data_IF_008421109856
#
_entry.id   IF_008421109856
#
_cell.length_a   1.000
_cell.length_b   1.000
_cell.length_c   1.000
_cell.angle_alpha   90.00
_cell.angle_beta   90.00
_cell.angle_gamma   90.00
#
_symmetry.space_group_name_H-M   'P 1'
#
loop_
_entity.id
_entity.type
_entity.pdbx_description
1 polymer ?
#
# COMPACT_ATOMS: atom_id res chain seq x y z
N UNK A 1 16.65 22.38 0.45
CA UNK A 1 17.33 21.04 0.57
C UNK A 1 16.20 20.15 0.34
N UNK A 2 16.21 19.13 -1.07
CA UNK A 2 14.87 18.29 -1.37
C UNK A 2 14.82 17.17 -0.54
N UNK A 3 13.72 17.24 -0.07
CA UNK A 3 12.95 16.34 1.10
C UNK A 3 12.83 15.21 0.37
N UNK A 4 14.20 13.93 -0.14
CA UNK A 4 14.01 12.69 -0.80
C UNK A 4 12.61 11.90 -0.36
N UNK A 5 11.64 11.68 -1.92
CA UNK A 5 11.05 11.44 -1.18
C UNK A 5 11.51 9.06 -1.07
N UNK A 6 10.92 9.00 -0.04
CA UNK A 6 10.99 7.63 0.85
C UNK A 6 10.00 6.44 -0.08
N UNK A 7 10.38 5.26 -0.22
CA UNK A 7 9.95 4.30 -0.58
C UNK A 7 9.96 2.68 0.71
N UNK A 8 9.25 2.45 1.38
CA UNK A 8 9.63 1.55 2.30
C UNK A 8 8.48 0.21 2.04
N UNK A 9 9.60 -0.93 2.38
CA UNK A 9 8.63 -2.37 2.25
C UNK A 9 8.14 -2.49 1.29
N UNK A 10 8.59 -2.64 0.17
CA UNK A 10 7.96 -3.72 -1.22
C UNK A 10 7.52 -4.42 -1.12
N UNK A 11 6.49 -5.12 -1.16
CA UNK A 11 6.30 -6.43 -1.88
C UNK A 11 5.82 -6.53 -3.01
N UNK A 12 5.94 -7.70 -3.87
CA UNK A 12 5.60 -8.16 -5.45
C UNK A 12 4.66 -9.36 -5.41
N UNK A 13 3.33 -9.40 -5.78
CA UNK A 13 2.73 -10.11 -6.19
C UNK A 13 2.54 -10.67 -7.49
N UNK A 14 2.53 -11.06 -8.23
CA UNK A 14 3.19 -11.27 -9.72
C UNK A 14 3.43 -9.80 -10.55
N UNK A 15 2.09 -9.38 -11.12
CA UNK A 15 2.72 -8.09 -11.82
C UNK A 15 1.95 -6.91 -10.99
N UNK A 16 2.14 -7.20 -9.73
CA UNK A 16 1.73 -5.68 -8.66
C UNK A 16 3.20 -5.43 -7.62
N UNK A 17 3.63 -4.64 -7.98
CA UNK A 17 4.27 -4.12 -6.52
C UNK A 17 3.50 -3.21 -5.80
N UNK A 18 3.73 -2.89 -4.59
CA UNK A 18 2.35 -2.48 -3.43
C UNK A 18 4.21 -1.92 -2.88
N UNK A 19 3.88 -1.00 -2.26
CA UNK A 19 4.74 0.10 -1.09
C UNK A 19 4.44 1.13 -0.03
N UNK A 20 4.61 1.29 1.04
CA UNK A 20 4.52 2.71 1.25
C UNK A 20 5.51 3.59 0.74
N UNK A 21 4.71 5.20 0.65
CA UNK A 21 5.23 6.01 -0.06
C UNK A 21 5.33 7.65 0.80
N UNK A 22 6.02 8.38 1.09
CA UNK A 22 5.37 9.68 1.61
C UNK A 22 5.83 11.08 0.11
N UNK A 23 5.61 10.20 -0.84
CA UNK A 23 4.76 11.73 -2.08
C UNK A 23 4.16 12.17 -1.89
N UNK A 24 4.09 13.37 -2.37
CA UNK A 24 3.11 14.16 -2.20
C UNK A 24 1.80 14.02 -3.25
N UNK A 25 0.80 14.83 -2.41
CA UNK A 25 -0.68 14.28 -3.17
C UNK A 25 -1.54 13.06 -2.25
N UNK A 26 -0.55 12.71 -1.29
CA UNK A 26 -1.21 11.19 -0.83
C UNK A 26 -2.10 11.92 0.32
N UNK A 27 -2.93 11.36 1.46
CA UNK A 27 -3.84 11.33 2.37
C UNK A 27 -2.74 11.58 3.71
N UNK A 28 -2.11 11.16 3.85
CA UNK A 28 -1.45 11.00 5.20
C UNK A 28 0.40 11.62 5.14
N UNK A 29 0.67 11.35 6.39
CA UNK A 29 2.32 11.07 5.98
C UNK A 29 2.48 9.81 5.01
N UNK A 30 2.11 8.51 5.31
CA UNK A 30 3.22 7.33 4.48
C UNK A 30 1.54 6.70 4.27
N UNK A 31 1.35 6.81 2.53
CA UNK A 31 -0.02 5.81 1.97
C UNK A 31 0.89 4.45 0.98
N UNK A 32 -0.09 3.86 1.18
CA UNK A 32 0.13 2.61 0.38
C UNK A 32 0.07 3.41 -1.27
N UNK A 33 0.56 2.78 -1.98
CA UNK A 33 0.78 2.63 -3.35
C UNK A 33 1.07 1.58 -4.08
N UNK A 34 0.32 1.03 -5.38
CA UNK A 34 1.00 0.11 -6.33
C UNK A 34 1.75 0.67 -7.21
N UNK A 35 2.15 -0.09 -8.15
CA UNK A 35 2.68 0.05 -9.82
C UNK A 35 2.23 -1.30 -10.51
N UNK A 36 1.91 -1.17 -11.54
CA UNK A 36 1.69 -2.36 -12.52
C UNK A 36 3.09 -3.12 -13.52
N UNK A 37 2.98 -4.14 -13.64
CA UNK A 37 4.01 -4.75 -14.11
C UNK A 37 4.25 -4.53 -15.63
N UNK A 38 4.95 -3.74 -16.53
CA UNK A 38 4.75 -3.77 -17.99
C UNK A 38 6.21 -3.98 -18.52
N UNK A 39 5.68 -3.89 -20.14
CA UNK A 39 6.81 -4.93 -20.76
C UNK A 39 8.27 -3.57 -20.53
N UNK A 40 8.64 -2.55 -19.83
CA UNK A 40 9.52 -1.59 -19.81
C UNK A 40 9.98 -1.51 -18.83
N UNK A 41 9.38 -2.18 -17.91
CA UNK A 41 9.30 -2.23 -16.57
C UNK A 41 8.15 -1.78 -15.35
N UNK A 42 8.48 -0.86 -14.06
CA UNK A 42 7.12 -0.77 -13.35
C UNK A 42 6.22 0.22 -14.18
N UNK A 43 4.96 0.09 -13.93
CA UNK A 43 4.16 1.68 -14.43
C UNK A 43 4.25 2.66 -13.09
N UNK A 44 4.06 3.91 -13.45
CA UNK A 44 3.57 5.19 -12.51
C UNK A 44 2.93 4.46 -11.47
N UNK A 45 3.02 4.90 -10.07
CA UNK A 45 2.75 4.59 -8.96
C UNK A 45 1.51 5.33 -8.58
N UNK A 46 0.18 4.54 -8.50
CA UNK A 46 -1.27 4.73 -8.03
C UNK A 46 -1.47 4.38 -6.86
N UNK A 47 -1.82 5.47 -5.83
CA UNK A 47 -2.47 5.93 -4.83
C UNK A 47 -3.66 4.91 -4.49
N UNK A 48 -3.52 4.08 -3.97
CA UNK A 48 -5.18 3.14 -3.50
C UNK A 48 -6.54 3.84 -2.82
N UNK A 49 -6.05 4.91 -2.43
CA UNK A 49 -7.01 6.13 -2.04
C UNK A 49 -8.17 5.57 -0.83
N UNK A 50 -9.03 6.18 -0.83
CA UNK A 50 -9.83 5.60 0.60
C UNK A 50 -10.57 4.37 -0.01
N UNK A 51 -10.97 3.43 1.00
CA UNK A 51 -11.02 3.00 2.30
C UNK A 51 -9.42 2.64 2.57
N UNK A 52 -8.19 2.59 1.60
CA UNK A 52 -7.22 1.77 1.78
C UNK A 52 -6.09 3.00 2.41
N UNK A 53 -6.11 3.89 2.43
CA UNK A 53 -5.75 4.98 2.31
C UNK A 53 -6.17 5.75 3.94
N UNK A 54 -5.74 6.71 4.42
CA UNK A 54 -6.34 7.54 5.05
C UNK A 54 -5.61 8.91 5.77
N UNK A 55 -5.86 10.13 6.20
CA UNK A 55 -5.03 10.98 7.01
C UNK A 55 -4.03 10.74 8.00
N UNK A 56 -3.70 8.89 8.36
CA UNK A 56 -2.80 8.61 9.11
C UNK A 56 -1.93 7.96 8.10
N UNK A 57 -0.73 6.86 8.86
CA UNK A 57 0.09 6.47 8.19
C UNK A 57 -0.28 5.04 7.71
N UNK A 58 -0.20 4.71 6.32
CA UNK A 58 -0.03 3.01 6.24
C UNK A 58 1.14 2.51 6.35
N UNK A 59 1.65 1.46 6.43
CA UNK A 59 3.02 0.87 6.27
C UNK A 59 2.91 -0.83 5.87
N UNK A 60 4.05 -1.66 5.64
CA UNK A 60 3.90 -2.91 5.73
C UNK A 60 3.15 -3.80 4.71
N UNK A 61 2.77 -3.77 3.33
CA UNK A 61 1.45 -3.75 2.82
C UNK A 61 2.25 -5.55 2.71
N UNK A 62 1.32 -6.41 2.81
CA UNK A 62 1.75 -8.03 2.51
C UNK A 62 0.63 -8.41 1.39
N UNK A 63 0.72 -8.76 -0.11
CA UNK A 63 -0.33 -8.95 -0.50
C UNK A 63 -0.58 -10.65 -0.64
N UNK A 64 -1.27 -11.30 -0.61
CA UNK A 64 -1.86 -13.03 -1.15
C UNK A 64 -2.59 -12.73 -2.12
N UNK A 65 -2.33 -14.31 -2.94
CA UNK A 65 -3.14 -14.42 -3.78
C UNK A 65 -3.90 -15.80 -3.24
N UNK A 66 -5.19 -16.14 -3.12
CA UNK A 66 -5.40 -17.72 -3.58
C UNK A 66 -6.45 -17.63 -4.04
N UNK A 67 -6.76 -19.25 -4.96
CA UNK A 67 -7.55 -19.63 -6.18
C UNK A 67 -8.94 -19.02 -6.16
N UNK A 68 -9.22 -20.16 -4.90
CA UNK A 68 -10.68 -19.82 -3.85
C UNK A 68 -10.81 -18.33 -3.83
N UNK A 69 -10.08 -17.17 -3.58
CA UNK A 69 -10.53 -16.11 -3.31
C UNK A 69 -10.50 -15.04 -4.60
N UNK A 70 -11.87 -14.30 -4.17
CA UNK A 70 -12.11 -13.54 -6.25
C UNK A 70 -10.66 -12.51 -5.49
N UNK A 71 -10.83 -11.56 -4.88
CA UNK A 71 -9.43 -10.86 -4.56
C UNK A 71 -8.54 -11.13 -4.22
N UNK A 72 -7.32 -10.63 -4.11
CA UNK A 72 -6.07 -10.73 -3.17
C UNK A 72 -6.43 -10.42 -1.99
N UNK A 73 -5.93 -10.92 -0.82
CA UNK A 73 -6.12 -10.22 0.20
C UNK A 73 -4.99 -9.40 0.86
N UNK A 74 -4.81 -8.30 0.60
CA UNK A 74 -3.64 -7.01 1.89
C UNK A 74 -3.98 -7.53 2.91
N UNK A 75 -2.42 -7.31 3.58
CA UNK A 75 -2.70 -7.08 4.86
C UNK A 75 -1.27 -5.80 5.48
N UNK A 76 -1.64 -4.82 6.00
CA UNK A 76 -0.79 -3.68 6.32
C UNK A 76 -1.24 -3.34 7.44
N UNK A 77 -0.68 -2.24 7.90
CA UNK A 77 -0.84 -1.63 9.31
C UNK A 77 -0.63 0.17 9.12
N UNK A 78 -1.57 0.21 10.08
CA UNK A 78 -2.17 1.39 10.08
C UNK A 78 -2.11 2.10 11.50
N UNK A 79 -1.65 2.89 11.93
CA UNK A 79 -2.01 4.15 13.25
C UNK A 79 -3.26 4.78 13.36
N UNK A 80 -4.28 4.90 12.42
CA UNK A 80 -5.50 4.97 12.47
C UNK A 80 -6.30 4.64 13.83
N UNK A 81 -7.15 5.81 14.48
CA UNK A 81 -7.87 5.61 15.80
C UNK A 81 -8.86 4.61 15.38
N UNK A 82 -8.85 4.00 16.96
CA UNK A 82 -9.60 2.85 16.97
C UNK A 82 -9.11 1.22 17.52
N UNK A 83 -7.75 1.25 17.07
CA UNK A 83 -6.72 0.32 17.20
C UNK A 83 -6.20 0.07 18.71
N UNK A 84 -5.73 -0.40 18.93
CA UNK A 84 -5.10 -1.09 20.46
C UNK A 84 -3.49 -0.50 20.98
N UNK A 85 -2.61 -0.08 19.90
CA UNK A 85 -1.40 0.18 20.01
C UNK A 85 -1.19 0.93 18.79
N UNK A 86 -0.12 1.61 18.40
CA UNK A 86 0.73 3.04 17.75
C UNK A 86 0.41 2.17 16.07
N UNK A 87 0.58 1.27 16.02
CA UNK A 87 0.38 0.43 14.71
C UNK A 87 -0.26 -0.95 14.69
N UNK A 88 -1.58 -0.52 14.37
CA UNK A 88 -2.88 -2.08 14.62
C UNK A 88 -2.58 -2.61 13.15
N UNK A 89 -2.56 -3.74 12.64
CA UNK A 89 -3.02 -4.65 11.47
C UNK A 89 -4.65 -4.18 10.83
N UNK A 90 -4.24 -3.71 9.57
CA UNK A 90 -5.69 -4.36 8.87
C UNK A 90 -5.57 -4.95 7.70
N UNK A 91 -6.81 -5.33 7.24
CA UNK A 91 -6.92 -6.53 6.18
C UNK A 91 -8.13 -5.37 4.93
N UNK A 92 -7.65 -5.87 3.98
CA UNK A 92 -8.62 -5.28 2.88
C UNK A 92 -8.51 -6.62 1.31
N UNK A 93 -9.66 -6.46 0.61
CA UNK A 93 -9.56 -7.35 -0.17
C UNK A 93 -9.12 -6.41 -1.59
N UNK A 94 -8.06 -6.83 -2.42
CA UNK A 94 -7.68 -5.42 -3.83
C UNK A 94 -8.17 -6.77 -4.39
N UNK A 95 -8.12 -6.24 -5.96
CA UNK A 95 -8.87 -6.60 -7.23
C UNK A 95 -7.56 -7.62 -7.77
N UNK A 96 -7.33 -8.61 -8.72
CA UNK A 96 -6.38 -9.62 -9.09
C UNK A 96 -6.04 -8.39 -10.07
#
# INVERSE_FOLDING_TARGET
MSNAVRHLIPFVLGDKLVFASDRPGGMGGYDLHYAKKTADGWSNPINFGHPINSEFDEYRPVVSSAYWFLNNLMIFSSNRPGGKGGFDLYYVGVPK
#
